data_IF_816582706052
#
_entry.id   IF_816582706052
#
_cell.length_a   1.000
_cell.length_b   1.000
_cell.length_c   1.000
_cell.angle_alpha   90.00
_cell.angle_beta   90.00
_cell.angle_gamma   90.00
#
_symmetry.space_group_name_H-M   'P 1'
#
loop_
_entity.id
_entity.type
_entity.pdbx_description
1 polymer ?
#
# COMPACT_ATOMS: atom_id res chain seq x y z
N UNK A 1 -5.48 -5.68 -23.53
CA UNK A 1 -5.35 -4.62 -23.16
C UNK A 1 -5.10 -4.89 -22.21
N UNK A 2 -3.36 -4.63 -21.49
CA UNK A 2 -2.48 -4.83 -20.59
C UNK A 2 -3.81 -4.07 -19.38
N UNK A 3 -4.02 -4.04 -17.96
CA UNK A 3 -4.94 -3.87 -17.17
C UNK A 3 -4.43 -2.77 -16.65
N UNK A 4 -4.51 -1.14 -16.15
CA UNK A 4 -3.77 -0.81 -15.82
C UNK A 4 -3.38 -1.05 -14.45
N UNK A 5 -1.97 -1.13 -13.88
CA UNK A 5 -0.88 -1.37 -13.04
C UNK A 5 -1.29 -0.35 -11.89
N UNK A 6 -2.28 -0.09 -11.15
CA UNK A 6 -2.57 0.66 -10.16
C UNK A 6 -1.97 0.32 -9.08
N UNK A 7 -1.67 1.33 -8.29
CA UNK A 7 -1.22 1.32 -6.71
C UNK A 7 -1.99 3.03 -5.75
N UNK A 8 -2.95 1.44 -5.04
CA UNK A 8 -3.63 2.79 -4.32
C UNK A 8 -2.89 2.61 -2.69
N UNK A 9 -3.25 3.76 -2.06
CA UNK A 9 -1.80 4.26 -1.07
C UNK A 9 -2.73 4.91 -0.05
N UNK A 10 -2.48 4.67 1.04
CA UNK A 10 -2.77 5.31 2.38
C UNK A 10 -2.02 6.09 2.94
N UNK A 11 -2.35 7.20 3.19
CA UNK A 11 -1.23 8.29 3.59
C UNK A 11 -1.14 9.58 3.52
N UNK A 12 -0.74 10.86 3.99
CA UNK A 12 -0.89 12.00 3.42
C UNK A 12 0.83 12.47 2.97
N UNK A 13 1.73 11.75 3.47
CA UNK A 13 3.04 11.78 3.34
C UNK A 13 3.91 12.01 2.01
N UNK A 14 3.80 13.54 1.59
CA UNK A 14 4.13 13.52 0.46
C UNK A 14 5.63 12.86 -0.18
N UNK A 15 6.37 13.21 0.43
CA UNK A 15 7.60 12.37 0.30
C UNK A 15 7.80 10.64 -0.32
N UNK A 16 6.80 10.04 0.50
CA UNK A 16 6.47 8.54 0.19
C UNK A 16 5.31 8.87 -1.17
N UNK A 17 4.65 9.57 -1.04
CA UNK A 17 3.99 9.33 -2.36
C UNK A 17 4.60 10.24 -3.67
N UNK A 18 5.87 10.82 -3.41
CA UNK A 18 7.35 10.96 -4.33
C UNK A 18 7.85 9.92 -4.80
N UNK A 19 8.34 9.46 -4.12
CA UNK A 19 9.22 8.16 -3.99
C UNK A 19 8.70 6.67 -4.74
N UNK A 20 7.12 6.36 -4.26
CA UNK A 20 6.43 5.25 -4.57
C UNK A 20 6.05 5.47 -6.17
N UNK A 21 5.89 7.16 -6.74
CA UNK A 21 5.41 7.34 -8.02
C UNK A 21 6.73 7.46 -8.79
N UNK A 22 8.02 8.16 -7.94
CA UNK A 22 9.20 8.00 -9.35
C UNK A 22 9.32 6.62 -9.69
N UNK A 23 9.74 5.45 -8.86
CA UNK A 23 9.62 4.03 -8.82
C UNK A 23 8.32 3.52 -9.62
N UNK A 24 7.45 3.62 -10.06
CA UNK A 24 6.04 3.02 -10.29
C UNK A 24 6.34 3.85 -11.72
N UNK A 25 6.37 5.22 -12.29
CA UNK A 25 6.01 5.80 -13.18
C UNK A 25 7.03 5.21 -14.51
N UNK A 26 8.26 4.86 -14.10
CA UNK A 26 9.11 4.05 -15.62
C UNK A 26 8.38 2.66 -15.70
N UNK A 27 7.45 2.08 -14.53
CA UNK A 27 7.17 0.64 -15.20
C UNK A 27 5.56 1.02 -15.31
N UNK A 28 5.30 2.23 -15.91
CA UNK A 28 3.52 2.15 -16.18
C UNK A 28 3.07 2.04 -15.35
N UNK A 29 3.28 2.15 -14.02
CA UNK A 29 2.04 1.90 -12.55
C UNK A 29 1.33 3.68 -12.51
N UNK A 30 0.35 3.34 -12.00
CA UNK A 30 -0.10 4.92 -11.48
C UNK A 30 -0.63 4.62 -10.06
N UNK A 31 -0.21 5.68 -9.92
CA UNK A 31 -0.28 5.75 -8.07
C UNK A 31 -1.67 6.69 -7.97
N UNK A 32 -2.77 6.35 -6.95
CA UNK A 32 -3.59 7.11 -6.25
C UNK A 32 -3.52 7.04 -4.97
N UNK A 33 -3.75 7.88 -4.45
CA UNK A 33 -3.27 8.14 -2.83
C UNK A 33 -4.62 8.60 -2.42
N UNK A 34 -5.01 7.93 -1.11
CA UNK A 34 -6.41 8.04 -0.29
C UNK A 34 -5.56 8.65 1.10
N UNK A 35 -6.77 9.58 1.60
CA UNK A 35 -5.95 10.16 2.67
C UNK A 35 -6.85 9.55 4.33
N UNK A 36 -8.39 9.18 3.50
CA UNK A 36 -8.96 8.19 4.76
C UNK A 36 -9.39 7.02 4.37
N UNK A 37 -9.91 6.16 5.40
CA UNK A 37 -10.13 4.96 5.00
C UNK A 37 -11.56 5.11 4.21
N UNK A 38 -12.51 5.63 4.77
CA UNK A 38 -13.66 5.56 3.81
C UNK A 38 -12.84 5.73 1.83
N UNK A 39 -12.19 7.10 2.29
CA UNK A 39 -11.61 7.13 0.54
C UNK A 39 -11.24 5.95 -0.03
N UNK A 40 -9.95 5.40 0.76
CA UNK A 40 -9.25 4.25 0.12
C UNK A 40 -10.37 3.38 0.00
N UNK A 41 -11.56 2.76 0.54
CA UNK A 41 -12.78 2.18 0.38
C UNK A 41 -12.96 2.42 -1.07
N UNK A 42 -13.50 3.25 -1.17
CA UNK A 42 -14.20 4.03 -2.46
C UNK A 42 -13.31 3.52 -3.67
N UNK A 43 -12.04 4.15 -3.17
CA UNK A 43 -11.03 3.88 -4.59
C UNK A 43 -10.56 2.44 -4.49
N UNK A 44 -10.52 1.33 -3.89
CA UNK A 44 -10.51 -0.23 -3.74
C UNK A 44 -11.28 -0.50 -4.89
N UNK A 45 -12.99 0.01 -4.72
CA UNK A 45 -13.95 -0.75 -5.20
C UNK A 45 -13.63 0.15 -6.79
N UNK A 46 -13.35 1.56 -6.94
CA UNK A 46 -13.18 2.03 -8.62
C UNK A 46 -12.04 1.23 -9.25
N UNK A 47 -11.06 1.46 -8.54
CA UNK A 47 -9.22 1.65 -9.13
C UNK A 47 -8.93 0.49 -9.62
N UNK A 48 -9.36 -0.89 -9.14
CA UNK A 48 -8.87 -2.00 -9.03
C UNK A 48 -7.40 -2.59 -8.94
N UNK A 49 -6.71 -1.93 -7.94
CA UNK A 49 -5.42 -1.74 -7.69
C UNK A 49 -4.79 -3.33 -7.93
N UNK A 50 -3.51 -3.36 -8.08
CA UNK A 50 -2.70 -5.02 -7.89
C UNK A 50 -2.04 -5.02 -6.72
N UNK A 51 -1.37 -3.54 -6.08
CA UNK A 51 -0.67 -3.24 -5.04
C UNK A 51 -2.03 -2.32 -4.24
N UNK A 52 -1.66 -2.61 -2.77
CA UNK A 52 -1.97 -1.68 -1.46
C UNK A 52 -1.07 -1.16 -0.73
N UNK A 53 -0.85 -0.18 -0.50
CA UNK A 53 0.02 0.50 0.43
C UNK A 53 -0.74 1.33 1.37
N UNK A 54 0.21 0.54 2.68
CA UNK A 54 -0.65 1.47 4.10
C UNK A 54 0.36 2.31 4.42
N UNK A 55 0.22 3.12 5.02
CA UNK A 55 1.35 4.08 6.20
C UNK A 55 0.05 3.73 7.36
N UNK A 56 1.21 2.95 7.95
CA UNK A 56 0.43 2.51 9.77
C UNK A 56 0.41 3.45 10.56
N UNK A 57 1.43 4.61 10.36
CA UNK A 57 1.69 5.95 11.00
C UNK A 57 0.35 6.57 10.56
N UNK A 58 -0.40 6.60 9.50
CA UNK A 58 -1.98 7.26 9.07
C UNK A 58 -3.04 6.28 9.29
N UNK A 59 -2.50 5.09 9.95
CA UNK A 59 -3.92 4.08 10.20
C UNK A 59 -4.89 4.32 11.27
N UNK A 60 -5.96 4.73 10.62
CA UNK A 60 -7.52 4.85 11.81
C UNK A 60 -8.19 3.50 12.22
N UNK A 61 -8.76 3.36 13.13
CA UNK A 61 -9.73 2.45 13.01
C UNK A 61 -10.80 1.94 11.42
N UNK A 62 -10.31 0.63 11.27
CA UNK A 62 -10.88 -0.23 9.89
C UNK A 62 -9.73 -0.41 9.10
N UNK A 63 -8.50 -0.39 9.27
CA UNK A 63 -7.66 -0.26 8.36
C UNK A 63 -7.61 -2.27 8.13
N UNK A 64 -7.60 -2.79 9.06
CA UNK A 64 -7.80 -3.99 8.88
C UNK A 64 -8.45 -4.91 8.32
N UNK A 65 -9.52 -4.64 8.29
CA UNK A 65 -10.79 -5.02 7.35
C UNK A 65 -10.55 -4.94 5.92
N UNK A 66 -10.41 -3.55 5.89
CA UNK A 66 -9.87 -3.28 4.19
C UNK A 66 -8.79 -4.00 3.96
N UNK A 67 -7.84 -4.29 4.70
CA UNK A 67 -6.60 -4.82 4.16
C UNK A 67 -7.60 -6.31 3.71
N UNK A 68 -8.42 -7.40 4.80
CA UNK A 68 -8.70 -8.36 4.67
C UNK A 68 -9.02 -8.57 3.69
N UNK A 69 -10.55 -7.24 3.07
CA UNK A 69 -11.27 -7.18 1.81
C UNK A 69 -10.19 -6.73 0.69
N UNK A 70 -8.79 -6.54 0.13
CA UNK A 70 -8.25 -5.92 -0.73
C UNK A 70 -7.87 -7.58 -0.69
N UNK A 71 -7.02 -8.45 0.17
CA UNK A 71 -6.80 -9.97 -0.15
C UNK A 71 -8.36 -10.48 -0.62
N UNK A 72 -9.32 -10.77 -0.56
CA UNK A 72 -10.28 -11.19 -0.55
C UNK A 72 -10.31 -11.02 -2.28
N UNK A 73 -10.30 -9.76 -2.60
CA UNK A 73 -9.77 -9.28 -4.17
C UNK A 73 -8.65 -9.70 -5.04
N UNK A 74 -7.75 -10.45 -4.04
CA UNK A 74 -6.37 -10.83 -5.14
C UNK A 74 -5.45 -10.05 -5.14
N UNK A 75 -5.92 -8.81 -4.08
CA UNK A 75 -4.52 -7.26 -4.13
C UNK A 75 -3.01 -7.68 -3.42
N UNK A 76 -2.60 -6.95 -3.35
CA UNK A 76 -1.54 -7.57 -2.70
C UNK A 76 -1.02 -6.09 -1.32
N UNK A 77 -0.96 -6.54 -0.19
CA UNK A 77 -1.10 -5.14 0.64
C UNK A 77 0.21 -5.52 1.47
N UNK A 78 0.93 -4.42 1.12
CA UNK A 78 2.01 -4.12 1.91
C UNK A 78 2.04 -2.62 3.29
N UNK A 79 2.24 -2.56 3.80
CA UNK A 79 2.03 -1.93 5.31
C UNK A 79 3.61 -1.40 5.41
N UNK A 80 3.79 -0.05 6.55
CA UNK A 80 5.16 0.40 6.22
C UNK A 80 4.78 1.29 7.67
N UNK A 81 5.54 1.33 8.57
CA UNK A 81 5.05 2.76 9.63
C UNK A 81 6.45 3.13 10.51
N UNK A 82 6.86 4.20 11.36
CA UNK A 82 8.11 4.66 11.99
C UNK A 82 7.98 3.20 12.99
N UNK A 83 8.88 2.66 13.72
CA UNK A 83 9.27 1.99 14.53
C UNK A 83 8.25 0.41 14.93
N UNK A 84 7.66 0.25 13.90
CA UNK A 84 7.20 -0.80 13.70
C UNK A 84 7.09 -1.55 15.22
N UNK A 85 5.68 -1.18 16.38
CA UNK A 85 6.18 -2.30 17.66
C UNK A 85 5.69 -3.44 16.97
N UNK A 86 6.39 -4.49 17.65
CA UNK A 86 6.18 -5.86 17.25
C UNK A 86 4.79 -6.43 17.25
N UNK A 87 3.92 -5.76 18.18
CA UNK A 87 2.70 -6.12 17.94
C UNK A 87 2.02 -5.34 16.80
N UNK A 88 1.97 -3.91 16.41
CA UNK A 88 1.89 -3.51 15.30
C UNK A 88 2.16 -4.08 14.00
N UNK A 89 3.47 -5.19 14.06
CA UNK A 89 2.99 -5.91 12.78
C UNK A 89 2.89 -7.07 13.02
N UNK A 90 2.44 -7.91 13.64
CA UNK A 90 2.17 -8.45 14.59
C UNK A 90 0.30 -8.51 13.49
N UNK A 91 -0.24 -7.36 13.99
CA UNK A 91 -1.41 -7.22 13.94
C UNK A 91 -1.84 -7.27 12.24
N UNK A 92 -0.27 -6.51 11.60
CA UNK A 92 -0.29 -6.02 10.25
C UNK A 92 -0.37 -7.56 9.19
N UNK A 93 0.74 -8.54 9.83
CA UNK A 93 0.90 -9.57 9.24
C UNK A 93 -0.78 -10.90 9.45
N UNK A 94 -1.19 -10.60 10.35
CA UNK A 94 -2.81 -11.42 11.39
C UNK A 94 -3.82 -10.33 10.34
N UNK A 95 -4.03 -9.43 9.53
CA UNK A 95 -5.01 -8.95 8.85
C UNK A 95 -4.67 -9.26 7.76
N UNK A 96 -3.52 -9.76 7.33
CA UNK A 96 -3.25 -10.36 5.93
C UNK A 96 -2.31 -9.65 4.61
N UNK A 97 -1.77 -8.45 5.35
CA UNK A 97 -0.36 -7.83 4.68
C UNK A 97 0.59 -8.77 4.42
N UNK A 98 0.95 -8.31 2.94
CA UNK A 98 1.56 -9.51 2.25
C UNK A 98 3.35 -9.44 2.83
N UNK A 99 3.73 -8.27 2.96
CA UNK A 99 4.92 -7.69 3.69
C UNK A 99 4.31 -6.16 4.51
N UNK A 100 5.60 -6.21 5.42
CA UNK A 100 4.99 -5.09 6.87
C UNK A 100 6.95 -4.66 6.32
N UNK A 101 6.88 -2.95 6.70
CA UNK A 101 8.42 -2.74 6.75
C UNK A 101 8.56 -1.53 7.79
N UNK A 102 9.67 -1.06 8.07
CA UNK A 102 10.54 0.16 8.72
C UNK A 102 10.19 1.12 7.61
N UNK A 103 9.62 2.82 8.13
CA UNK A 103 10.12 3.44 7.24
C UNK A 103 11.28 3.64 6.55
N UNK A 104 12.19 3.55 7.28
CA UNK A 104 13.79 3.73 6.15
C UNK A 104 13.82 2.52 5.18
N UNK A 105 13.71 1.39 5.44
CA UNK A 105 13.80 0.32 4.85
C UNK A 105 12.56 0.40 3.87
N UNK A 106 11.45 0.67 3.83
CA UNK A 106 10.00 0.42 2.72
C UNK A 106 11.05 1.29 1.60
N UNK A 107 11.55 2.72 1.80
CA UNK A 107 12.23 3.81 0.61
C UNK A 107 13.13 2.90 -0.05
N UNK A 108 13.67 2.00 0.93
CA UNK A 108 15.23 1.40 0.31
C UNK A 108 14.58 0.08 -0.81
N UNK A 109 13.79 -0.32 -0.23
CA UNK A 109 13.09 -1.55 -1.16
C UNK A 109 12.17 -1.06 -2.08
N UNK A 110 11.58 -0.11 -2.22
CA UNK A 110 10.80 0.33 -3.12
C UNK A 110 10.83 -0.22 -4.73
N UNK A 111 12.17 0.08 -5.07
CA UNK A 111 12.97 0.08 -6.52
C UNK A 111 13.17 -1.44 -6.72
N UNK A 112 12.89 -2.62 -5.90
CA UNK A 112 12.79 -3.79 -6.13
C UNK A 112 11.39 -4.51 -5.57
N UNK A 113 10.41 -4.19 -4.50
CA UNK A 113 9.58 -4.01 -4.43
C UNK A 113 8.29 -3.94 -5.66
N UNK A 114 8.65 -2.88 -6.12
CA UNK A 114 7.65 -2.25 -7.44
C UNK A 114 7.38 -3.00 -8.46
N UNK A 115 8.50 -3.84 -9.32
CA UNK A 115 8.41 -4.53 -10.45
C UNK A 115 8.11 -5.82 -10.23
N UNK A 116 8.07 -6.16 -8.55
CA UNK A 116 7.46 -7.81 -8.38
C UNK A 116 6.14 -7.71 -8.05
N UNK A 117 5.08 -6.51 -8.46
CA UNK A 117 3.53 -6.54 -8.10
C UNK A 117 3.36 -5.54 -9.05
N UNK A 118 3.80 -4.88 -9.96
CA UNK A 118 3.16 -4.07 -11.34
C UNK A 118 3.07 -5.03 -12.52
N UNK A 119 3.70 -5.67 -12.45
CA UNK A 119 3.70 -7.08 -13.47
C UNK A 119 1.97 -7.18 -14.41
#
# INVERSE_FOLDING_TARGET
MEAAKTILALGNNLMYTASIRDVAAPLGGILITAESIVELKDKLDTAHPTLLIIDLSAATPGWKDLVAEAKRRGVYVIAFGPHVQEELRKEAEEAGCDKVFVNSKFKLELPNLLPTYLK
#
